data_IF_337135047804
#
_entry.id   IF_337135047804
#
_cell.length_a   1.000
_cell.length_b   1.000
_cell.length_c   1.000
_cell.angle_alpha   90.00
_cell.angle_beta   90.00
_cell.angle_gamma   90.00
#
_symmetry.space_group_name_H-M   'P 1'
#
loop_
_entity.id
_entity.type
_entity.pdbx_description
1 polymer ?
#
# COMPACT_ATOMS: atom_id res chain seq x y z
N UNK A 1 18.21 -0.57 -5.49
CA UNK A 1 17.45 -1.47 -6.30
C UNK A 1 17.97 -1.53 -7.48
N UNK A 2 18.23 -3.33 -8.06
CA UNK A 2 19.12 -3.71 -9.27
C UNK A 2 18.06 -3.11 -10.37
N UNK A 3 18.53 -2.58 -11.73
CA UNK A 3 17.52 -2.17 -12.80
C UNK A 3 16.27 -3.25 -12.85
N UNK A 4 16.81 -4.90 -12.84
CA UNK A 4 16.13 -6.01 -13.29
C UNK A 4 15.15 -6.08 -12.40
N UNK A 5 15.15 -5.72 -11.25
CA UNK A 5 14.14 -5.57 -10.03
C UNK A 5 13.27 -4.57 -9.86
N UNK A 6 13.76 -3.46 -10.27
CA UNK A 6 12.97 -2.39 -11.49
C UNK A 6 11.53 -2.63 -12.55
N UNK A 7 12.33 -3.36 -13.09
CA UNK A 7 12.02 -3.39 -14.49
C UNK A 7 10.90 -4.62 -14.00
N UNK A 8 10.75 -5.80 -13.20
CA UNK A 8 9.99 -6.83 -13.13
C UNK A 8 9.24 -6.01 -12.07
N UNK A 9 9.25 -4.91 -11.18
CA UNK A 9 8.27 -4.38 -10.15
C UNK A 9 7.43 -3.81 -11.44
N UNK A 10 7.77 -2.82 -12.31
CA UNK A 10 7.05 -2.02 -12.93
C UNK A 10 6.12 -2.76 -13.96
N UNK A 11 6.59 -4.28 -14.65
CA UNK A 11 5.94 -5.18 -15.72
C UNK A 11 4.46 -5.73 -14.15
N UNK A 12 4.81 -5.77 -13.27
CA UNK A 12 4.04 -6.54 -12.41
C UNK A 12 2.90 -5.66 -12.36
N UNK A 13 3.43 -4.15 -12.16
CA UNK A 13 2.08 -2.98 -11.23
C UNK A 13 1.25 -2.74 -12.98
N UNK A 14 2.35 -2.78 -14.04
CA UNK A 14 1.40 -2.56 -15.16
C UNK A 14 0.24 -3.62 -15.39
N UNK A 15 0.78 -4.79 -15.39
CA UNK A 15 0.09 -5.96 -15.63
C UNK A 15 -1.29 -5.88 -14.44
N UNK A 16 -1.05 -5.74 -13.14
CA UNK A 16 -2.12 -5.43 -12.69
C UNK A 16 -3.01 -3.94 -12.81
N UNK A 17 -2.60 -2.70 -12.89
CA UNK A 17 -2.44 -1.56 -13.49
C UNK A 17 -4.13 -1.98 -14.86
N UNK A 18 -3.87 -2.86 -15.68
CA UNK A 18 -4.27 -3.17 -16.95
C UNK A 18 -5.26 -4.42 -16.55
N UNK A 19 -5.17 -4.76 -15.82
CA UNK A 19 -6.44 -5.61 -14.80
C UNK A 19 -7.56 -4.93 -14.12
N UNK A 20 -7.24 -4.17 -13.81
CA UNK A 20 -8.09 -3.31 -12.80
C UNK A 20 -8.45 -1.75 -13.60
N UNK A 21 -8.70 -2.13 -14.76
CA UNK A 21 -9.29 -0.72 -14.76
C UNK A 21 -10.12 0.14 -14.10
N UNK A 22 -10.82 -0.45 -13.47
CA UNK A 22 -12.04 0.28 -12.44
C UNK A 22 -11.55 1.15 -11.46
N UNK A 23 -10.30 0.97 -10.84
CA UNK A 23 -9.76 1.56 -9.77
C UNK A 23 -8.90 2.44 -9.90
N UNK A 24 -8.83 2.87 -11.52
CA UNK A 24 -8.36 4.08 -11.74
C UNK A 24 -8.50 5.04 -13.25
N UNK A 25 -10.19 5.29 -13.19
CA UNK A 25 -10.33 5.62 -14.33
C UNK A 25 -10.21 6.83 -14.63
N UNK A 26 -9.53 6.69 -15.91
CA UNK A 26 -8.70 8.50 -16.55
C UNK A 26 -7.72 8.50 -16.08
N UNK A 27 -6.51 7.44 -15.56
CA UNK A 27 -5.27 7.46 -15.63
C UNK A 27 -4.11 7.20 -16.10
N UNK A 28 -3.47 7.33 -16.89
CA UNK A 28 -2.36 6.89 -17.75
C UNK A 28 -1.36 5.81 -17.20
N UNK A 29 -0.80 4.56 -17.37
CA UNK A 29 -0.39 3.73 -17.05
C UNK A 29 1.44 5.11 -17.09
N UNK A 30 1.45 5.05 -18.73
CA UNK A 30 2.80 5.79 -18.74
C UNK A 30 3.16 7.08 -18.35
N UNK A 31 2.05 7.81 -17.54
CA UNK A 31 2.20 8.94 -16.75
C UNK A 31 2.73 8.41 -15.36
N UNK A 32 1.92 7.68 -15.01
CA UNK A 32 2.90 6.90 -13.94
C UNK A 32 3.82 6.18 -13.39
N UNK A 33 4.74 5.62 -14.73
CA UNK A 33 5.73 4.70 -14.88
C UNK A 33 6.64 6.08 -14.91
N UNK A 34 6.30 7.04 -15.44
CA UNK A 34 7.34 7.95 -15.38
C UNK A 34 7.71 8.80 -14.36
N UNK A 35 6.75 9.07 -13.22
CA UNK A 35 6.55 9.90 -11.85
C UNK A 35 7.25 7.85 -11.04
N UNK A 36 7.22 7.28 -11.26
CA UNK A 36 7.95 6.08 -10.62
C UNK A 36 9.45 6.01 -10.83
N UNK A 37 9.39 5.70 -11.87
CA UNK A 37 11.12 6.17 -12.72
C UNK A 37 11.77 7.25 -11.73
N UNK A 38 11.68 8.32 -11.88
CA UNK A 38 11.83 9.55 -11.23
C UNK A 38 12.33 9.32 -9.51
N UNK A 39 11.46 8.38 -9.00
CA UNK A 39 11.17 8.19 -7.92
C UNK A 39 11.79 7.03 -7.09
N UNK A 40 12.80 7.35 -6.67
CA UNK A 40 13.51 6.07 -6.45
C UNK A 40 13.17 5.11 -4.84
N UNK A 41 12.58 6.36 -4.12
CA UNK A 41 11.84 6.26 -3.10
C UNK A 41 10.59 5.20 -3.21
N UNK A 42 9.85 6.02 -4.00
CA UNK A 42 8.76 5.29 -3.97
C UNK A 42 8.87 3.51 -5.05
N UNK A 43 9.69 3.58 -5.73
CA UNK A 43 9.99 2.10 -6.21
C UNK A 43 10.09 1.24 -4.98
N UNK A 44 11.04 1.88 -4.35
CA UNK A 44 11.39 0.77 -3.05
C UNK A 44 10.55 0.64 -2.23
N UNK A 45 9.57 1.57 -1.75
CA UNK A 45 8.14 1.18 -0.82
C UNK A 45 7.07 0.07 -1.79
N UNK A 46 6.69 0.36 -3.29
CA UNK A 46 6.02 -0.49 -3.76
C UNK A 46 6.69 -1.93 -3.73
N UNK A 47 8.24 -2.09 -3.92
CA UNK A 47 8.64 -3.31 -4.00
C UNK A 47 8.63 -3.91 -2.62
N UNK A 48 8.90 -3.46 -1.33
CA UNK A 48 8.97 -4.02 -0.30
C UNK A 48 7.33 -4.20 0.24
N UNK A 49 6.32 -3.67 -0.51
CA UNK A 49 4.92 -3.76 -0.69
C UNK A 49 4.23 -4.90 -0.98
N UNK A 50 5.01 -5.25 -2.17
CA UNK A 50 4.83 -6.54 -2.92
C UNK A 50 5.27 -8.16 -2.51
N UNK A 51 6.60 -7.62 -2.53
CA UNK A 51 7.87 -8.81 -1.61
C UNK A 51 6.90 -9.28 -0.45
N UNK A 52 6.32 -8.34 0.81
CA UNK A 52 5.28 -8.84 1.63
C UNK A 52 4.05 -9.40 1.30
N UNK A 53 4.21 -9.64 0.22
CA UNK A 53 2.71 -10.08 -0.30
C UNK A 53 1.47 -9.26 -0.07
N UNK A 54 1.35 -7.68 -0.36
CA UNK A 54 0.21 -6.84 -0.95
C UNK A 54 0.12 -7.29 -2.47
N UNK A 55 -0.94 -6.22 -2.75
CA UNK A 55 -0.93 -5.84 -4.16
C UNK A 55 -0.84 -4.55 -4.39
N UNK A 56 0.09 -3.62 -3.89
CA UNK A 56 0.13 -2.13 -4.52
C UNK A 56 -0.58 -1.97 -6.02
N UNK A 57 -1.64 -0.96 -5.91
CA UNK A 57 -2.38 -0.63 -7.06
C UNK A 57 -2.09 0.90 -7.10
N UNK A 58 -2.33 1.93 -8.24
CA UNK A 58 -3.05 2.98 -8.23
C UNK A 58 -4.05 3.16 -7.75
N UNK A 59 -4.96 4.32 -7.41
CA UNK A 59 -6.33 4.64 -6.31
C UNK A 59 -6.78 5.76 -7.25
N UNK A 60 -5.56 6.72 -7.55
CA UNK A 60 -5.74 7.82 -7.73
C UNK A 60 -5.01 8.97 -8.13
N UNK A 61 -5.06 9.91 -8.64
CA UNK A 61 -4.29 10.88 -8.60
C UNK A 61 -4.59 12.19 -8.08
N UNK A 62 -3.87 12.97 -7.20
CA UNK A 62 -4.01 14.59 -6.10
C UNK A 62 -3.71 15.42 -7.17
N UNK A 63 -4.42 15.82 -8.00
CA UNK A 63 -4.20 16.92 -9.16
C UNK A 63 -3.38 18.21 -8.74
N UNK A 64 -3.73 18.31 -7.38
CA UNK A 64 -3.28 19.39 -6.48
C UNK A 64 -1.76 19.39 -6.16
N UNK A 65 -0.92 18.12 -5.73
CA UNK A 65 -0.27 18.13 -5.60
C UNK A 65 0.49 16.88 -6.40
N UNK A 66 0.28 16.99 -7.21
CA UNK A 66 0.35 16.08 -9.07
C UNK A 66 0.99 15.05 -8.34
N UNK A 67 0.77 14.04 -7.19
CA UNK A 67 1.18 12.79 -6.97
C UNK A 67 -0.04 11.85 -7.17
N UNK A 68 0.44 10.30 -7.72
CA UNK A 68 0.05 9.49 -7.50
C UNK A 68 -0.50 8.46 -6.74
N UNK A 69 -1.43 8.68 -5.74
CA UNK A 69 -2.36 7.94 -4.79
C UNK A 69 -1.66 6.04 -5.41
N UNK A 70 -1.22 5.43 -4.48
CA UNK A 70 -0.82 3.66 -4.18
C UNK A 70 -1.10 3.34 -2.93
N UNK A 71 -2.08 2.25 -3.22
CA UNK A 71 -2.65 1.60 -2.12
C UNK A 71 -2.79 0.33 -2.31
N UNK A 72 -2.33 -0.75 -1.19
CA UNK A 72 -2.42 -2.21 -1.38
C UNK A 72 -3.99 -2.36 -1.34
N UNK A 73 -3.81 -3.04 -2.74
CA UNK A 73 -5.45 -3.52 -2.71
C UNK A 73 -5.78 -4.78 -2.97
N UNK A 74 -4.93 -5.59 -2.20
CA UNK A 74 -4.65 -6.86 -1.71
C UNK A 74 -6.42 -7.00 -1.25
N UNK A 75 -7.31 -8.43 -1.41
CA UNK A 75 -8.93 -8.40 -1.09
C UNK A 75 -8.72 -8.95 0.19
N UNK A 76 -7.66 -9.72 0.97
CA UNK A 76 -7.11 -9.66 2.04
C UNK A 76 -5.99 -9.63 2.32
N UNK A 77 -5.81 -8.64 3.58
CA UNK A 77 -3.81 -8.77 4.25
C UNK A 77 -3.17 -9.89 4.27
N UNK A 78 -2.32 -10.19 3.39
CA UNK A 78 -1.31 -11.31 3.43
C UNK A 78 -1.39 -12.04 4.71
N UNK A 79 -1.15 -13.21 4.96
CA UNK A 79 -0.25 -13.66 6.30
C UNK A 79 0.58 -12.93 6.85
N UNK A 80 1.66 -12.61 6.08
CA UNK A 80 2.74 -11.86 6.95
C UNK A 80 2.23 -10.57 7.50
N UNK A 81 1.51 -9.96 6.83
CA UNK A 81 0.77 -8.72 7.36
C UNK A 81 -0.76 -9.18 8.60
N UNK A 82 -1.03 -10.16 8.55
CA UNK A 82 -1.91 -10.47 9.37
C UNK A 82 -1.42 -10.39 10.84
N UNK A 83 -2.32 -10.38 12.13
CA UNK A 83 -1.77 -10.64 13.59
C UNK A 83 -0.57 -9.52 14.12
N UNK A 84 -0.55 -7.80 13.06
CA UNK A 84 0.07 -7.24 13.95
C UNK A 84 -0.83 -6.07 15.20
N UNK A 85 -0.01 -5.45 15.54
CA UNK A 85 -0.72 -4.66 16.61
C UNK A 85 -0.69 -3.01 16.01
N UNK A 86 -1.86 -2.35 16.30
CA UNK A 86 -1.53 -0.83 15.69
C UNK A 86 -0.51 -0.17 15.65
N UNK A 87 -0.20 -0.39 17.02
CA UNK A 87 1.13 0.92 17.65
C UNK A 87 1.90 -0.13 18.50
N UNK A 88 3.34 0.63 18.88
CA UNK A 88 4.35 -0.03 19.49
C UNK A 88 3.73 -0.03 20.85
N UNK A 89 2.55 0.40 21.38
CA UNK A 89 1.99 0.58 22.72
C UNK A 89 1.13 -0.27 22.76
N UNK A 90 0.40 -0.67 21.71
CA UNK A 90 -0.68 -1.85 22.09
C UNK A 90 0.22 -3.23 21.65
N UNK A 91 1.53 -2.77 20.97
CA UNK A 91 2.20 -4.35 20.91
C UNK A 91 2.79 -4.50 22.83
N UNK A 92 3.14 -3.40 23.31
CA UNK A 92 3.88 -3.51 25.00
C UNK A 92 3.08 -3.94 25.84
N UNK A 93 1.55 -3.47 25.47
CA UNK A 93 0.74 -4.05 26.11
C UNK A 93 0.15 -5.59 26.73
N UNK A 94 0.64 -5.98 25.17
CA UNK A 94 0.44 -7.67 25.50
C UNK A 94 1.45 -8.53 25.87
N UNK A 95 1.07 -9.08 26.83
CA UNK A 95 1.90 -9.82 27.70
C UNK A 95 1.89 -11.23 27.13
N UNK A 96 0.74 -11.97 26.50
CA UNK A 96 0.70 -13.54 25.55
C UNK A 96 0.63 -13.07 24.01
N UNK A 97 1.00 -13.66 23.28
CA UNK A 97 0.93 -13.27 21.83
C UNK A 97 0.83 -12.50 21.03
N UNK A 98 2.44 -11.96 21.42
CA UNK A 98 2.53 -10.68 20.95
C UNK A 98 2.86 -10.91 19.63
N UNK A 99 2.03 -10.16 19.06
CA UNK A 99 2.69 -9.76 17.57
C UNK A 99 4.01 -9.37 16.41
N UNK A 100 4.28 -9.96 15.47
CA UNK A 100 5.71 -9.84 15.40
C UNK A 100 6.58 -8.22 14.70
N UNK A 101 5.10 -7.45 14.99
CA UNK A 101 5.50 -5.85 14.94
C UNK A 101 4.07 -4.97 14.89
N UNK A 102 4.50 -3.70 14.65
CA UNK A 102 3.16 -2.56 14.35
C UNK A 102 3.03 -2.46 13.40
N UNK A 103 1.93 -2.29 12.60
CA UNK A 103 1.50 -1.33 11.63
C UNK A 103 2.36 -0.25 11.24
N UNK A 104 1.97 1.01 12.20
CA UNK A 104 2.84 2.22 12.23
C UNK A 104 4.09 2.02 12.21
N UNK A 105 4.71 1.01 12.40
CA UNK A 105 6.04 1.00 12.64
C UNK A 105 6.60 0.32 11.08
N UNK A 106 5.76 -0.60 10.41
CA UNK A 106 6.05 -1.26 9.31
C UNK A 106 5.92 -0.09 8.25
N UNK A 107 4.66 0.66 8.35
CA UNK A 107 4.85 1.27 7.27
C UNK A 107 5.78 2.57 7.31
N UNK A 108 6.44 2.99 8.27
CA UNK A 108 7.55 3.56 8.28
C UNK A 108 8.67 3.05 7.88
N UNK A 109 8.75 2.09 8.42
CA UNK A 109 10.29 1.31 7.51
C UNK A 109 10.09 1.18 6.29
N UNK A 110 9.03 0.78 5.60
CA UNK A 110 8.16 1.02 4.20
C UNK A 110 8.68 2.55 3.55
N UNK A 111 8.63 3.47 4.40
CA UNK A 111 8.20 5.01 4.16
C UNK A 111 6.99 5.18 3.26
N UNK A 112 5.73 4.69 3.88
CA UNK A 112 4.69 4.55 3.47
C UNK A 112 3.59 5.04 4.84
N UNK A 113 2.68 5.74 4.62
CA UNK A 113 2.18 5.58 5.52
C UNK A 113 0.20 4.98 5.68
N UNK A 114 0.16 4.93 7.09
CA UNK A 114 -1.47 4.59 7.37
C UNK A 114 -2.20 4.92 6.57
N UNK A 115 -3.42 4.34 5.91
CA UNK A 115 -4.38 5.17 5.88
C UNK A 115 -5.47 5.56 6.63
N UNK A 116 -6.16 7.03 6.61
CA UNK A 116 -6.78 7.86 7.20
C UNK A 116 -7.96 7.01 6.83
N UNK A 117 -9.48 7.57 7.37
CA UNK A 117 -10.55 7.51 7.55
C UNK A 117 -11.63 7.31 6.29
N UNK A 118 -10.70 8.48 5.58
CA UNK A 118 -11.58 9.42 4.26
C UNK A 118 -10.47 8.67 3.27
N UNK A 119 -9.55 8.42 3.26
CA UNK A 119 -8.50 7.55 2.56
C UNK A 119 -8.90 6.00 2.36
N UNK A 120 -9.81 5.45 3.65
CA UNK A 120 -10.40 3.74 3.60
C UNK A 120 -11.74 3.94 2.93
N UNK A 121 -12.46 5.19 3.17
CA UNK A 121 -13.85 5.03 2.63
C UNK A 121 -13.44 5.00 1.42
N UNK A 122 -12.87 5.84 0.65
CA UNK A 122 -12.53 6.14 -1.23
C UNK A 122 -11.71 5.05 -1.58
N UNK A 123 -11.29 3.86 -0.40
CA UNK A 123 -10.35 2.49 -1.45
C UNK A 123 -11.92 1.60 -0.96
N UNK A 124 -12.55 1.57 0.04
CA UNK A 124 -14.45 0.98 -0.47
C UNK A 124 -14.77 1.12 -1.23
N UNK A 125 -14.72 2.57 -2.07
CA UNK A 125 -15.54 3.29 -3.21
C UNK A 125 -15.17 2.12 -4.49
N UNK A 126 -13.53 2.36 -4.40
CA UNK A 126 -13.35 1.28 -5.79
C UNK A 126 -13.50 0.01 -5.71
N UNK A 127 -13.30 -0.49 -4.39
CA UNK A 127 -14.07 -1.94 -4.22
C UNK A 127 -13.97 -2.60 -2.91
N UNK A 128 -14.21 -3.99 -2.90
CA UNK A 128 -14.41 -4.33 -1.24
C UNK A 128 -12.56 -5.06 -1.50
N UNK A 129 -11.92 -3.99 -0.12
CA UNK A 129 -10.70 -4.55 0.01
C UNK A 129 -10.54 -4.66 1.35
N UNK A 130 -9.25 -5.54 1.96
CA UNK A 130 -9.37 -5.57 3.10
C UNK A 130 -10.39 -5.61 3.88
N UNK A 131 -11.59 -6.60 4.00
CA UNK A 131 -12.92 -6.12 4.78
C UNK A 131 -12.46 -6.87 6.42
N UNK A 132 -11.57 -7.27 6.55
CA UNK A 132 -11.34 -8.21 7.49
C UNK A 132 -10.39 -7.67 8.93
N UNK A 133 -9.56 -6.42 8.45
CA UNK A 133 -8.65 -6.51 9.22
C UNK A 133 -8.39 -4.55 9.00
N UNK A 134 -8.54 -4.13 10.43
CA UNK A 134 -8.44 -2.80 10.90
C UNK A 134 -7.13 -2.77 11.51
N UNK A 135 -6.45 -3.55 11.38
CA UNK A 135 -4.95 -2.76 11.55
C UNK A 135 -3.83 -1.80 11.06
N UNK A 136 -4.68 -1.57 9.97
CA UNK A 136 -3.69 -0.35 8.75
C UNK A 136 -4.85 0.73 8.62
N UNK A 137 -5.33 0.81 9.48
CA UNK A 137 -6.82 2.23 9.98
C UNK A 137 -5.56 3.60 10.36
N UNK A 138 -5.03 4.53 10.53
CA UNK A 138 -4.71 5.27 11.44
C UNK A 138 -6.16 5.62 12.17
N UNK A 139 -5.88 5.81 13.79
CA UNK A 139 -6.80 6.14 14.97
C UNK A 139 -6.13 7.59 15.05
N UNK A 140 -8.18 8.50 14.31
CA UNK A 140 -7.14 9.88 15.22
C UNK A 140 -7.00 9.75 16.57
N UNK A 141 -6.03 10.90 16.94
CA UNK A 141 -5.79 10.90 18.25
C UNK A 141 -7.13 11.57 19.69
#
# INVERSE_FOLDING_TARGET
MKAKERDTLLDVLKTRFTQHPQRHKGLDWAQVAARLDGNAAALKALALMEASGGEPDVIGHDEARDEYLFCDCAAESPAERRSLCYDREALNARKENKPQGSAAQMAAEMGIALLDEAQYHALQALGEFDLKTSSWLATPP
#
